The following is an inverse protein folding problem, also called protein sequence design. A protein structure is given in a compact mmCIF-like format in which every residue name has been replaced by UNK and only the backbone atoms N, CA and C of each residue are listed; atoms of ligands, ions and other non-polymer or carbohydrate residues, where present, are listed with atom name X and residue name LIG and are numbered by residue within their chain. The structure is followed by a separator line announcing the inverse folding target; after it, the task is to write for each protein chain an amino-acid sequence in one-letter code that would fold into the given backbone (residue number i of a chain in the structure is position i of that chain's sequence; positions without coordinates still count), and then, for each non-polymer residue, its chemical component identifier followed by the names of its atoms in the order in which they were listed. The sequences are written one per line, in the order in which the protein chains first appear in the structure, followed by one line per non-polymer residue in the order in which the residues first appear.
data_IF_788298772130
#
_entry.id   IF_788298772130
#
_cell.length_a   1.000
_cell.length_b   1.000
_cell.length_c   1.000
_cell.angle_alpha   90.00
_cell.angle_beta   90.00
_cell.angle_gamma   90.00
#
_symmetry.space_group_name_H-M   'P 1'
#
loop_
_entity.id
_entity.type
_entity.pdbx_description
1 polymer ?
#
# COMPACT_ATOMS: atom_id res chain seq x y z
N UNK A 1 -25.57 -18.21 -5.25
CA UNK A 1 -24.60 -17.37 -5.35
C UNK A 1 -23.38 -17.79 -4.37
N UNK A 2 -22.12 -17.92 -4.63
CA UNK A 2 -21.01 -17.64 -3.89
C UNK A 2 -19.90 -16.83 -4.08
N UNK A 3 -19.26 -16.10 -3.07
CA UNK A 3 -18.16 -15.26 -3.01
C UNK A 3 -17.00 -15.86 -3.61
N UNK A 4 -16.18 -16.22 -3.98
CA UNK A 4 -14.52 -16.61 -4.48
C UNK A 4 -13.83 -15.88 -3.84
N UNK A 5 -13.06 -16.11 -3.11
CA UNK A 5 -11.79 -15.71 -2.18
C UNK A 5 -10.76 -15.07 -3.27
N UNK A 6 -10.35 -13.79 -3.06
CA UNK A 6 -9.30 -12.93 -3.92
C UNK A 6 -8.48 -12.89 -3.52
N UNK A 7 -7.12 -13.34 -4.04
CA UNK A 7 -5.96 -12.87 -3.90
C UNK A 7 -5.33 -11.67 -3.78
N UNK A 8 -5.05 -10.76 -2.96
CA UNK A 8 -4.25 -9.84 -3.06
C UNK A 8 -2.47 -9.92 -2.47
N UNK A 9 -1.65 -8.83 -2.82
CA UNK A 9 -0.41 -8.50 -2.15
C UNK A 9 -0.94 -8.08 -0.86
N UNK A 10 0.17 -8.41 0.12
CA UNK A 10 -0.32 -7.96 1.85
C UNK A 10 0.10 -6.34 1.65
N UNK A 11 -1.07 -5.94 2.71
CA UNK A 11 -0.81 -4.06 2.65
C UNK A 11 0.27 -4.06 3.89
N UNK A 12 0.80 -2.55 3.65
CA UNK A 12 1.69 -2.33 5.10
C UNK A 12 2.80 -3.46 5.52
N UNK A 13 3.42 -3.77 4.34
CA UNK A 13 4.68 -4.55 4.52
C UNK A 13 5.57 -3.64 2.89
N UNK A 14 7.13 -3.36 3.43
CA UNK A 14 7.83 -3.26 2.55
C UNK A 14 9.02 -4.33 1.80
N UNK A 15 8.53 -4.48 0.36
CA UNK A 15 9.09 -5.25 -0.58
C UNK A 15 9.89 -4.73 -1.00
N UNK A 16 11.06 -4.98 -1.91
CA UNK A 16 11.84 -5.04 -2.44
C UNK A 16 12.54 -5.79 -3.64
N UNK A 17 12.15 -5.56 -4.99
CA UNK A 17 12.57 -6.04 -5.77
C UNK A 17 13.75 -5.69 -6.91
N UNK A 18 14.29 -6.06 -7.50
CA UNK A 18 14.91 -6.03 -8.83
C UNK A 18 14.18 -5.79 -10.31
N UNK A 19 14.31 -4.98 -10.80
CA UNK A 19 13.93 -4.57 -12.26
C UNK A 19 14.74 -4.53 -13.28
N UNK A 20 14.13 -5.67 -14.52
CA UNK A 20 15.41 -5.61 -15.68
C UNK A 20 14.13 -4.19 -16.41
N UNK A 21 14.99 -4.12 -17.41
CA UNK A 21 14.99 -3.72 -18.44
C UNK A 21 14.27 -2.04 -18.18
N UNK A 22 14.93 -1.31 -16.74
CA UNK A 22 13.73 -0.08 -16.37
C UNK A 22 14.96 0.57 -16.11
N UNK A 23 14.67 2.04 -16.01
CA UNK A 23 15.11 3.13 -15.71
C UNK A 23 15.95 3.22 -13.89
N UNK A 24 15.00 1.96 -13.35
CA UNK A 24 16.00 1.57 -11.87
C UNK A 24 16.03 0.43 -11.92
N UNK A 25 17.24 -0.02 -11.08
CA UNK A 25 17.77 -0.92 -10.94
C UNK A 25 16.85 -2.17 -9.70
N UNK A 26 16.74 -1.34 -8.42
CA UNK A 26 16.14 -1.89 -7.93
C UNK A 26 15.01 -0.89 -6.84
N UNK A 27 14.01 -1.49 -6.56
CA UNK A 27 12.47 -1.10 -5.99
C UNK A 27 12.18 -1.17 -4.98
N UNK A 28 11.65 -0.42 -4.22
CA UNK A 28 11.00 -0.62 -2.74
C UNK A 28 9.92 -0.24 -3.02
N UNK A 29 8.58 -1.31 -2.94
CA UNK A 29 7.12 -0.81 -2.35
C UNK A 29 6.30 -1.20 -0.99
N UNK A 30 5.78 -0.25 -0.63
CA UNK A 30 4.66 -0.27 0.35
C UNK A 30 3.44 0.16 0.27
N UNK A 31 2.44 -1.11 0.07
CA UNK A 31 1.46 -0.45 -0.13
C UNK A 31 0.58 -0.33 1.32
N UNK A 32 0.25 0.86 1.81
CA UNK A 32 -0.40 1.01 2.63
C UNK A 32 -1.82 1.38 2.73
N UNK A 33 -2.25 0.58 3.80
CA UNK A 33 -3.94 0.71 3.68
C UNK A 33 -3.89 0.81 5.25
N UNK A 34 -4.59 2.06 5.77
CA UNK A 34 -5.35 2.10 7.14
C UNK A 34 -5.92 1.21 7.51
N UNK A 35 -6.15 0.01 8.78
CA UNK A 35 -6.75 -0.92 9.29
C UNK A 35 -7.90 0.27 9.87
N UNK A 36 -9.17 -0.66 9.12
CA UNK A 36 -10.76 -0.52 9.65
C UNK A 36 -11.41 1.01 8.25
N UNK A 37 -9.90 1.45 7.60
CA UNK A 37 -10.27 2.93 6.95
C UNK A 37 -11.35 2.68 5.65
N UNK A 38 -11.73 3.62 5.09
CA UNK A 38 -12.33 3.64 4.42
C UNK A 38 -11.78 4.34 2.65
N UNK A 39 -10.07 4.58 3.39
CA UNK A 39 -9.38 5.10 2.38
C UNK A 39 -8.36 4.24 1.41
N UNK A 40 -8.44 4.57 0.13
CA UNK A 40 -8.03 3.33 -0.86
C UNK A 40 -6.58 3.30 -0.54
N UNK A 41 -6.07 2.18 -0.89
CA UNK A 41 -4.57 1.70 -0.68
C UNK A 41 -3.73 2.56 -1.27
N UNK A 42 -2.96 3.42 -0.51
CA UNK A 42 -2.01 4.60 -1.20
C UNK A 42 -0.44 3.64 -1.52
N UNK A 43 0.36 3.73 -2.29
CA UNK A 43 1.26 3.26 -2.68
C UNK A 43 2.50 3.94 -2.68
N UNK A 44 3.74 3.84 -2.08
CA UNK A 44 5.07 4.31 -2.19
C UNK A 44 5.89 3.49 -2.85
N UNK A 45 6.68 4.04 -3.76
CA UNK A 45 7.72 3.63 -3.99
C UNK A 45 8.92 4.31 -3.94
N UNK A 46 10.12 3.59 -3.12
CA UNK A 46 11.60 3.95 -3.31
C UNK A 46 12.28 3.07 -4.22
N UNK A 47 12.99 3.87 -5.08
CA UNK A 47 13.32 3.38 -6.68
C UNK A 47 15.27 3.70 -6.59
N UNK A 48 15.97 3.00 -6.77
CA UNK A 48 17.41 2.72 -7.16
C UNK A 48 17.37 2.98 -8.51
N UNK A 49 18.08 4.59 -9.49
CA UNK A 49 18.71 4.62 -10.14
C UNK A 49 19.46 3.52 -11.13
N UNK A 50 19.09 3.00 -12.31
CA UNK A 50 20.03 1.82 -12.77
C UNK A 50 21.33 2.80 -13.28
N UNK A 51 22.62 1.98 -13.36
CA UNK A 51 24.03 2.42 -13.47
C UNK A 51 23.91 2.91 -15.18
N UNK A 52 23.45 4.00 -15.77
CA UNK A 52 24.07 4.29 -17.14
C UNK A 52 22.24 5.19 -17.57
N UNK A 53 22.50 6.38 -17.62
CA UNK A 53 21.60 7.43 -18.37
C UNK A 53 22.26 7.86 -19.50
N UNK A 54 21.76 7.84 -21.08
CA UNK A 54 22.18 8.42 -21.91
C UNK A 54 22.39 10.18 -21.63
N UNK A 55 23.82 10.61 -21.13
CA UNK A 55 24.34 11.72 -21.35
C UNK A 55 25.44 11.66 -20.66
N UNK A 56 26.83 12.84 -21.13
CA UNK A 56 27.62 12.62 -20.61
C UNK A 56 28.07 14.09 -18.90
N UNK A 57 26.57 13.93 -18.99
CA UNK A 57 26.12 14.76 -17.67
C UNK A 57 25.72 14.50 -16.78
N UNK A 58 24.80 13.29 -16.43
CA UNK A 58 24.29 12.20 -15.94
C UNK A 58 25.23 10.53 -15.26
N UNK A 59 26.43 10.80 -16.29
CA UNK A 59 27.22 9.50 -15.58
C UNK A 59 28.14 9.80 -14.89
N UNK A 60 27.99 10.78 -14.37
CA UNK A 60 29.02 11.42 -13.33
C UNK A 60 28.66 11.34 -11.81
N UNK A 61 27.31 11.46 -11.77
CA UNK A 61 26.59 11.77 -10.16
C UNK A 61 25.74 10.01 -10.56
N UNK A 62 26.61 9.19 -9.42
CA UNK A 62 26.17 7.76 -9.03
C UNK A 62 25.02 7.17 -8.84
N UNK A 63 24.61 6.61 -8.18
CA UNK A 63 23.28 5.73 -8.08
C UNK A 63 21.97 6.48 -6.89
N UNK A 64 21.17 6.83 -7.80
CA UNK A 64 20.58 8.17 -7.26
C UNK A 64 19.09 7.21 -6.23
N UNK A 65 18.64 7.91 -5.35
CA UNK A 65 17.67 6.99 -4.67
C UNK A 65 16.38 8.38 -4.38
N UNK A 66 15.40 8.35 -5.48
CA UNK A 66 14.27 8.25 -5.95
C UNK A 66 12.77 7.97 -5.31
N UNK A 67 11.98 8.29 -4.65
CA UNK A 67 10.66 8.66 -4.53
C UNK A 67 9.93 8.64 -5.40
N UNK A 68 8.86 7.57 -5.49
CA UNK A 68 7.38 8.16 -6.40
C UNK A 68 6.14 8.25 -5.21
N UNK A 69 5.67 9.24 -5.02
CA UNK A 69 4.76 9.86 -4.32
C UNK A 69 3.36 9.31 -4.18
N UNK A 70 2.26 8.84 -3.45
CA UNK A 70 1.23 8.56 -4.08
C UNK A 70 0.52 10.28 -4.56
N UNK A 71 -0.32 10.93 -5.50
CA UNK A 71 -0.77 12.45 -5.99
C UNK A 71 0.16 12.95 -6.66
N UNK A 72 1.83 12.71 -6.46
CA UNK A 72 2.35 13.16 -7.21
C UNK A 72 2.71 13.12 -8.08
N UNK A 73 3.16 14.01 -9.32
CA UNK A 73 3.19 13.02 -10.81
C UNK A 73 4.97 12.63 -11.24
N UNK A 74 5.82 13.81 -10.65
CA UNK A 74 7.26 13.42 -10.73
C UNK A 74 7.73 12.36 -9.60
N UNK A 75 8.85 11.92 -10.22
CA UNK A 75 9.44 11.72 -8.89
C UNK A 75 10.32 12.70 -8.09
N UNK A 76 10.69 12.14 -6.34
CA UNK A 76 11.11 12.85 -5.80
C UNK A 76 11.92 12.52 -5.25
N UNK A 77 13.62 13.12 -5.01
CA UNK A 77 14.29 12.84 -4.92
C UNK A 77 14.20 12.60 -2.97
N UNK A 78 15.00 11.08 -2.79
CA UNK A 78 14.84 10.65 -1.29
C UNK A 78 14.77 11.65 -0.50
N UNK A 79 15.84 12.40 0.01
CA UNK A 79 16.43 13.16 0.84
C UNK A 79 15.50 14.65 1.12
N UNK A 80 14.67 15.16 -0.12
CA UNK A 80 13.84 16.26 -0.14
C UNK A 80 12.75 15.82 0.40
N UNK A 81 12.41 14.70 0.71
CA UNK A 81 11.11 14.00 1.26
C UNK A 81 11.27 14.06 3.08
N UNK A 82 12.57 13.21 3.48
CA UNK A 82 12.72 13.79 5.08
C UNK A 82 13.48 15.15 5.14
N UNK A 83 13.62 16.23 4.36
CA UNK A 83 13.57 17.67 4.38
C UNK A 83 11.91 17.86 4.86
N UNK A 84 11.34 17.80 3.69
CA UNK A 84 9.97 18.31 4.13
C UNK A 84 9.22 17.51 5.07
N UNK A 85 9.72 16.49 5.55
CA UNK A 85 9.45 16.23 6.82
C UNK A 85 9.26 16.95 8.14
N UNK A 86 10.40 17.49 7.93
CA UNK A 86 11.16 18.54 8.97
C UNK A 86 12.33 18.67 9.27
N UNK A 87 13.36 17.29 8.82
CA UNK A 87 14.31 17.05 8.96
C UNK A 87 15.53 17.27 8.27
N UNK A 88 16.11 18.78 8.49
CA UNK A 88 17.05 19.71 7.81
C UNK A 88 18.24 19.19 7.77
N UNK A 89 19.12 18.51 9.13
CA UNK A 89 20.23 18.27 8.76
C UNK A 89 20.53 17.22 8.50
N UNK A 90 21.88 16.83 7.89
CA UNK A 90 22.02 15.44 6.74
C UNK A 90 22.37 14.59 7.97
N UNK A 91 23.15 14.75 9.55
CA UNK A 91 23.39 13.87 9.94
C UNK A 91 21.99 13.24 10.45
N UNK A 92 20.88 13.80 10.58
CA UNK A 92 20.04 13.46 10.81
C UNK A 92 18.95 12.76 10.14
N UNK A 93 18.90 13.15 8.92
CA UNK A 93 18.27 12.08 7.75
C UNK A 93 19.63 11.19 8.00
N UNK A 94 20.43 10.71 8.11
CA UNK A 94 21.75 9.56 7.29
C UNK A 94 21.38 8.37 8.91
N UNK A 95 20.89 9.35 9.85
CA UNK A 95 20.53 8.12 11.35
C UNK A 95 18.98 7.51 11.40
N UNK A 96 18.35 8.30 10.34
CA UNK A 96 16.67 7.48 10.20
C UNK A 96 17.51 6.08 9.52
N UNK A 97 18.15 6.41 8.12
CA UNK A 97 18.29 5.45 7.15
C UNK A 97 19.57 4.38 7.25
N UNK A 98 20.62 5.28 8.47
CA UNK A 98 21.78 4.33 8.53
C UNK A 98 22.39 4.38 10.15
N UNK A 99 21.39 2.95 10.61
CA UNK A 99 21.84 2.73 12.33
C UNK A 99 23.23 3.12 12.71
N UNK A 100 23.85 1.74 11.49
CA UNK A 100 25.11 1.87 12.00
C UNK A 100 26.10 2.77 11.01
N UNK A 101 26.88 3.90 11.64
CA UNK A 101 27.76 4.79 11.18
C UNK A 101 29.42 4.29 10.33
N UNK A 102 29.37 3.00 10.87
CA UNK A 102 30.88 2.69 10.84
C UNK A 102 30.84 1.58 9.61
N UNK A 103 30.10 1.85 9.11
CA UNK A 103 29.79 1.14 7.19
C UNK A 103 30.01 2.03 6.38
N UNK A 104 30.88 2.31 5.71
CA UNK A 104 31.36 3.11 4.94
C UNK A 104 30.62 2.76 3.59
N UNK A 105 30.02 1.49 3.41
CA UNK A 105 29.80 0.93 2.33
C UNK A 105 28.56 1.30 1.70
N UNK A 106 27.78 1.88 2.59
CA UNK A 106 26.07 2.02 2.53
C UNK A 106 26.22 3.63 2.88
N UNK A 107 26.83 4.15 3.54
CA UNK A 107 27.28 5.44 3.45
C UNK A 107 27.35 6.54 2.31
N UNK A 108 28.54 5.21 1.65
CA UNK A 108 28.88 6.09 0.08
C UNK A 108 28.10 5.98 -1.11
N UNK A 109 27.07 4.81 -0.93
CA UNK A 109 25.98 4.36 -1.90
C UNK A 109 24.94 5.65 -1.53
N UNK A 110 24.60 6.21 -0.26
CA UNK A 110 23.69 7.31 -0.11
C UNK A 110 24.19 8.75 -0.37
N UNK A 111 25.36 8.96 -0.27
CA UNK A 111 26.67 10.66 -1.08
C UNK A 111 25.80 11.09 -2.05
N UNK A 112 25.52 10.00 -3.34
CA UNK A 112 25.11 10.86 -4.56
C UNK A 112 23.82 11.68 -4.47
N UNK A 113 22.68 11.01 -3.91
CA UNK A 113 21.54 11.29 -3.04
C UNK A 113 21.47 12.48 -2.33
N UNK A 114 22.83 13.04 -1.60
CA UNK A 114 22.40 13.77 -0.44
C UNK A 114 23.48 14.96 -1.27
N UNK A 115 24.25 14.58 -2.49
CA UNK A 115 24.90 15.88 -2.89
C UNK A 115 23.52 16.44 -3.85
N UNK A 116 22.79 15.43 -4.32
CA UNK A 116 21.64 16.01 -5.55
C UNK A 116 20.62 17.20 -4.62
N UNK A 117 20.42 16.72 -3.25
CA UNK A 117 19.38 17.19 -2.11
C UNK A 117 20.25 18.91 -1.80
N UNK A 118 21.17 19.00 -2.13
CA UNK A 118 22.24 20.18 -1.26
C UNK A 118 21.67 21.40 -1.83
N UNK A 119 20.89 21.60 -2.70
CA UNK A 119 20.02 23.14 -3.55
C UNK A 119 19.01 23.30 -2.11
N UNK A 120 18.13 22.62 -1.78
CA UNK A 120 17.01 22.39 -1.12
C UNK A 120 17.79 22.39 0.59
N UNK A 121 17.73 23.74 1.15
CA UNK A 121 18.10 23.22 2.82
C UNK A 121 17.01 23.52 3.92
N UNK A 122 15.67 24.18 3.27
CA UNK A 122 14.68 24.50 3.83
C UNK A 122 13.62 23.94 3.54
N UNK A 123 12.87 23.34 4.80
CA UNK A 123 11.33 22.30 4.87
C UNK A 123 10.41 23.37 4.15
N UNK A 124 10.13 24.44 3.81
CA UNK A 124 9.14 25.22 3.00
C UNK A 124 9.27 25.19 1.51
N UNK A 125 11.26 24.95 1.56
CA UNK A 125 11.68 25.01 0.14
C UNK A 125 11.22 23.84 -1.14
N UNK A 126 11.44 22.82 0.63
CA UNK A 126 11.11 21.41 -0.48
C UNK A 126 9.96 21.10 -0.36
N UNK A 127 8.74 21.68 0.53
CA UNK A 127 7.26 21.75 0.28
C UNK A 127 6.63 22.31 -0.92
N UNK A 128 7.27 23.15 -0.91
CA UNK A 128 6.72 24.21 -2.67
C UNK A 128 7.60 23.42 -3.75
N UNK A 129 8.57 22.52 -3.62
CA UNK A 129 9.22 21.78 -4.76
C UNK A 129 8.40 20.33 -4.89
N UNK A 130 7.46 19.57 -4.00
CA UNK A 130 7.08 18.59 -4.07
C UNK A 130 5.63 18.94 -4.71
N UNK A 131 5.22 20.81 -3.86
CA UNK A 131 4.05 21.07 -4.56
C UNK A 131 3.96 21.27 -6.04
N UNK A 132 5.21 21.91 -6.40
CA UNK A 132 5.09 22.01 -7.87
C UNK A 132 5.14 21.02 -8.52
N UNK A 133 5.23 19.58 -8.06
CA UNK A 133 5.30 18.46 -9.13
C UNK A 133 3.98 17.59 -9.06
N UNK A 134 3.25 17.86 -7.60
CA UNK A 134 1.94 17.58 -7.71
C UNK A 134 1.08 18.25 -8.34
N UNK A 135 0.72 19.45 -8.45
CA UNK A 135 0.33 20.75 -8.25
C UNK A 135 -0.22 21.30 -9.74
N UNK A 136 -1.06 21.55 -10.48
CA UNK A 136 -1.10 22.37 -11.89
C UNK A 136 -0.51 23.59 -11.89
N UNK A 137 0.26 24.10 -12.76
CA UNK A 137 0.74 24.92 -13.42
C UNK A 137 -0.47 26.08 -12.79
N UNK A 138 0.25 27.25 -12.48
CA UNK A 138 -0.60 28.58 -12.06
C UNK A 138 -0.90 28.76 -10.68
N UNK A 139 -0.81 27.83 -9.70
CA UNK A 139 -1.24 27.53 -8.34
C UNK A 139 -0.11 28.69 -7.41
N UNK A 140 -0.15 29.62 -6.17
CA UNK A 140 0.39 30.49 -5.51
C UNK A 140 1.20 29.53 -4.59
N UNK A 141 2.16 30.02 -4.44
CA UNK A 141 3.25 29.34 -3.17
C UNK A 141 2.64 28.50 -1.87
N UNK A 142 2.02 29.40 -1.40
CA UNK A 142 1.22 29.32 -0.21
C UNK A 142 0.54 28.02 -0.30
N UNK A 143 -0.20 27.43 -2.04
CA UNK A 143 -1.34 26.66 -1.94
C UNK A 143 -0.61 25.31 -2.33
N UNK A 144 0.71 25.43 -2.97
CA UNK A 144 1.48 24.43 -3.51
C UNK A 144 1.76 23.90 -1.55
N UNK A 145 2.51 25.02 -0.95
CA UNK A 145 3.12 24.26 0.00
C UNK A 145 2.07 23.31 1.20
N UNK A 146 0.55 24.38 1.16
CA UNK A 146 -0.33 22.97 1.69
C UNK A 146 -1.14 22.31 1.20
N UNK A 147 -1.06 22.09 0.02
CA UNK A 147 -1.18 20.56 -0.76
C UNK A 147 -0.01 19.70 -0.36
N UNK A 148 1.31 19.72 -0.65
CA UNK A 148 2.25 18.95 -0.49
C UNK A 148 2.22 18.41 1.00
N UNK A 149 1.86 19.36 2.00
CA UNK A 149 2.16 19.43 3.42
C UNK A 149 0.97 18.37 3.93
N UNK A 150 -0.46 18.46 3.06
CA UNK A 150 -1.82 17.66 3.09
C UNK A 150 -1.75 15.89 2.94
N UNK A 151 -0.43 15.94 1.75
CA UNK A 151 -0.20 15.24 0.47
C UNK A 151 1.00 13.84 1.90
N UNK A 152 2.00 14.29 2.40
CA UNK A 152 2.61 13.90 2.99
C UNK A 152 1.91 13.55 4.52
N UNK A 153 0.80 14.28 4.88
CA UNK A 153 0.02 14.01 6.41
C UNK A 153 -0.86 12.94 5.96
N UNK A 154 -1.52 12.77 5.17
CA UNK A 154 -2.49 12.52 4.73
C UNK A 154 -2.54 10.72 3.85
N UNK A 155 -1.53 11.01 2.54
CA UNK A 155 -1.23 10.18 1.30
C UNK A 155 -0.50 9.23 1.51
N UNK A 156 0.83 9.91 2.12
CA UNK A 156 2.42 9.12 2.46
C UNK A 156 2.01 8.36 3.63
N UNK A 157 2.28 7.03 3.27
CA UNK A 157 2.27 6.27 5.19
C UNK A 157 0.86 6.41 5.65
N UNK A 158 -0.17 6.31 4.93
CA UNK A 158 -1.30 6.80 6.06
C UNK A 158 -1.41 5.46 7.31
N UNK A 159 -0.89 4.14 7.37
CA UNK A 159 -1.04 2.86 8.43
C UNK A 159 -0.16 3.49 9.55
N UNK A 160 0.88 4.52 9.11
CA UNK A 160 1.90 4.83 10.64
C UNK A 160 1.21 5.84 11.23
N UNK A 161 0.06 7.03 10.73
CA UNK A 161 -0.26 7.87 11.17
C UNK A 161 -0.81 8.76 10.18
N UNK A 162 -1.89 9.53 10.56
CA UNK A 162 -2.79 10.71 9.61
C UNK A 162 -3.00 11.89 10.45
N UNK A 163 -2.66 12.00 11.65
CA UNK A 163 -2.60 13.26 12.67
C UNK A 163 -1.74 14.20 12.39
N UNK A 164 -1.87 15.21 13.13
CA UNK A 164 -0.41 16.10 13.43
C UNK A 164 0.60 15.55 14.07
N UNK A 165 1.83 15.52 13.93
CA UNK A 165 2.80 15.26 15.07
C UNK A 165 3.23 13.46 14.74
N UNK A 166 2.39 12.99 13.50
CA UNK A 166 3.21 12.08 13.40
C UNK A 166 4.68 11.70 11.76
N UNK A 167 4.76 12.91 12.03
CA UNK A 167 6.13 13.40 10.77
C UNK A 167 7.01 12.38 10.97
N UNK A 168 7.39 12.41 12.41
CA UNK A 168 8.87 11.58 13.08
C UNK A 168 8.08 10.23 12.75
N UNK A 169 7.43 9.54 13.44
CA UNK A 169 7.46 8.07 12.81
C UNK A 169 7.27 7.60 11.47
N UNK A 170 7.04 8.70 10.41
CA UNK A 170 6.97 8.42 8.68
C UNK A 170 8.15 8.45 8.37
N UNK A 171 8.92 9.61 9.00
CA UNK A 171 10.26 9.35 8.61
C UNK A 171 11.10 8.03 9.11
N UNK A 172 10.61 7.62 10.22
CA UNK A 172 11.50 6.60 10.47
C UNK A 172 11.43 5.26 10.07
N UNK A 173 9.78 5.31 9.19
CA UNK A 173 9.52 4.28 8.78
C UNK A 173 9.94 4.35 7.36
N UNK A 174 10.28 5.71 6.43
CA UNK A 174 10.74 5.87 5.22
C UNK A 174 11.96 5.67 5.11
N UNK A 175 13.09 6.09 6.53
CA UNK A 175 14.55 5.39 6.67
C UNK A 175 14.39 4.04 6.94
N UNK A 176 14.19 2.99 7.08
CA UNK A 176 14.27 2.26 7.39
C UNK A 176 13.51 1.23 5.97
N UNK A 177 12.41 2.01 4.90
CA UNK A 177 12.32 1.63 3.59
C UNK A 177 13.78 2.11 2.52
N UNK A 178 14.47 2.76 3.25
CA UNK A 178 15.65 3.21 2.53
C UNK A 178 16.73 2.08 2.70
N UNK A 179 16.60 1.63 3.71
CA UNK A 179 17.60 0.89 4.37
C UNK A 179 17.26 -0.51 3.96
N UNK A 180 15.87 -1.24 3.86
CA UNK A 180 15.92 -2.17 3.26
C UNK A 180 16.45 -2.36 1.58
N UNK A 181 15.93 -1.41 0.90
CA UNK A 181 16.55 -1.35 -0.30
C UNK A 181 18.04 -0.95 0.02
N UNK A 182 18.59 -0.73 0.14
CA UNK A 182 19.88 -0.84 0.16
C UNK A 182 20.29 -1.89 0.61
N UNK A 183 20.43 -3.03 1.51
CA UNK A 183 20.17 -3.96 2.07
C UNK A 183 20.87 -4.80 0.90
N UNK A 184 19.62 -4.67 0.04
CA UNK A 184 18.99 -5.62 -1.39
C UNK A 184 20.51 -5.24 -2.29
N UNK A 185 20.68 -4.06 -2.45
CA UNK A 185 21.59 -3.59 -3.21
C UNK A 185 22.67 -3.77 -3.25
N UNK A 186 23.27 -3.84 -2.11
CA UNK A 186 24.54 -4.27 -1.63
C UNK A 186 24.49 -5.65 -1.48
N UNK A 187 23.66 -6.31 -1.33
CA UNK A 187 23.13 -7.73 -1.85
C UNK A 187 23.46 -8.41 -0.17
N UNK A 188 23.39 -7.68 0.87
CA UNK A 188 23.78 -8.11 2.20
C UNK A 188 21.82 -9.04 2.55
N UNK A 189 21.03 -8.59 1.94
CA UNK A 189 19.45 -9.62 1.73
C UNK A 189 19.08 -9.64 0.79
N UNK A 190 18.08 -10.94 0.47
CA UNK A 190 17.87 -11.52 -0.71
C UNK A 190 16.22 -10.86 -1.15
N UNK A 191 16.07 -10.60 -2.37
CA UNK A 191 15.38 -9.81 -2.97
C UNK A 191 14.05 -10.27 -2.69
N UNK A 192 12.58 -9.83 -2.28
CA UNK A 192 11.69 -10.48 -2.01
C UNK A 192 10.94 -10.74 -2.85
N UNK A 193 10.43 -12.54 -2.41
CA UNK A 193 9.73 -13.06 -3.69
C UNK A 193 8.08 -12.91 -3.40
N UNK A 194 7.26 -12.33 -4.95
CA UNK A 194 6.05 -11.96 -5.34
C UNK A 194 4.99 -12.91 -4.77
N UNK A 195 5.50 -14.37 -4.99
CA UNK A 195 4.93 -15.46 -5.04
C UNK A 195 4.95 -16.09 -3.68
N UNK A 196 5.83 -15.78 -2.80
CA UNK A 196 5.71 -16.41 -2.27
C UNK A 196 4.46 -15.67 -1.27
N UNK A 197 3.25 -16.91 -0.71
CA UNK A 197 2.04 -16.99 -0.41
C UNK A 197 2.02 -15.94 1.52
N UNK A 198 3.14 -15.96 2.08
CA UNK A 198 3.18 -15.02 3.31
C UNK A 198 2.96 -13.91 3.44
N UNK A 199 3.60 -13.71 1.88
CA UNK A 199 3.13 -11.84 1.26
C UNK A 199 2.00 -11.53 0.50
N UNK A 200 1.11 -12.37 0.74
CA UNK A 200 -0.58 -12.40 0.08
C UNK A 200 -1.71 -12.46 1.53
N UNK A 201 -2.30 -11.75 0.82
CA UNK A 201 -3.89 -11.97 1.21
C UNK A 201 -5.21 -12.73 0.80
N UNK A 202 -6.09 -13.14 1.39
CA UNK A 202 -7.30 -13.52 0.89
C UNK A 202 -8.66 -12.63 1.37
N UNK A 203 -8.83 -11.37 0.85
CA UNK A 203 -10.27 -10.88 0.78
C UNK A 203 -11.33 -12.11 0.28
N UNK A 204 -12.16 -12.39 2.12
CA UNK A 204 -13.06 -13.16 2.00
C UNK A 204 -14.65 -12.31 1.68
N UNK A 205 -15.45 -13.10 1.55
CA UNK A 205 -16.73 -12.54 2.03
C UNK A 205 -17.01 -10.78 2.25
N UNK A 206 -16.52 -10.70 3.55
CA UNK A 206 -16.40 -9.98 4.65
C UNK A 206 -15.76 -8.55 4.20
N UNK A 207 -14.66 -8.34 4.10
CA UNK A 207 -13.71 -7.56 3.30
C UNK A 207 -14.32 -7.08 1.80
N UNK A 208 -14.88 -8.32 1.39
CA UNK A 208 -15.55 -7.75 -0.30
C UNK A 208 -16.65 -7.04 -0.38
N UNK A 209 -17.77 -7.47 0.98
CA UNK A 209 -19.11 -7.07 1.10
C UNK A 209 -18.66 -5.41 1.87
N UNK A 210 -17.58 -5.34 2.55
CA UNK A 210 -17.36 -4.18 3.30
C UNK A 210 -17.21 -2.89 2.25
N UNK A 211 -16.03 -3.57 1.25
CA UNK A 211 -15.42 -2.52 0.22
C UNK A 211 -16.84 -2.15 -0.17
N UNK A 212 -17.78 -2.76 -0.61
CA UNK A 212 -19.52 -2.32 -1.55
C UNK A 212 -20.09 -1.72 -0.95
N UNK A 213 -20.23 -2.47 0.21
CA UNK A 213 -21.29 -1.40 0.84
C UNK A 213 -20.63 0.18 1.50
N UNK A 214 -19.31 0.45 1.61
CA UNK A 214 -18.77 1.76 2.11
C UNK A 214 -19.14 2.54 0.83
N UNK A 215 -19.21 2.36 -0.36
CA UNK A 215 -19.11 2.82 -1.53
C UNK A 215 -20.51 3.27 -2.12
N UNK A 216 -21.43 2.03 -1.53
CA UNK A 216 -23.16 2.82 -1.72
C UNK A 216 -23.30 3.13 -0.98
N UNK A 217 -23.02 3.55 0.56
CA UNK A 217 -23.17 3.98 1.76
C UNK A 217 -22.44 5.88 1.13
N UNK A 218 -21.32 5.48 0.90
CA UNK A 218 -20.78 6.96 0.56
C UNK A 218 -22.08 7.99 -0.28
N UNK A 219 -22.03 6.94 -1.46
CA UNK A 219 -23.26 7.37 -2.60
C UNK A 219 -24.50 7.88 -2.18
N UNK A 220 -25.05 7.27 -1.22
CA UNK A 220 -26.17 7.80 -0.62
C UNK A 220 -26.23 9.12 0.78
N UNK A 221 -24.72 8.94 1.41
CA UNK A 221 -24.85 10.18 1.79
C UNK A 221 -24.55 11.70 0.78
N UNK A 222 -24.09 11.34 -0.26
CA UNK A 222 -24.01 12.68 -1.22
C UNK A 222 -25.55 12.66 -2.15
N UNK A 223 -26.09 11.99 -2.61
CA UNK A 223 -27.51 11.90 -2.66
C UNK A 223 -28.35 12.46 -1.32
N UNK A 224 -28.34 12.49 -0.33
CA UNK A 224 -28.81 12.80 1.14
C UNK A 224 -28.78 14.43 0.84
N UNK A 225 -27.35 14.91 0.89
CA UNK A 225 -26.64 16.11 1.36
C UNK A 225 -27.32 17.15 -0.11
N UNK A 226 -27.42 16.58 -1.06
CA UNK A 226 -27.73 17.43 -2.65
C UNK A 226 -28.96 17.41 -2.07
N UNK A 227 -30.20 16.33 -1.85
CA UNK A 227 -31.51 16.55 -1.13
C UNK A 227 -31.88 17.88 -0.39
N UNK A 228 -30.60 18.27 0.96
CA UNK A 228 -30.67 19.05 1.63
C UNK A 228 -30.34 20.02 1.19
N UNK A 229 -29.58 20.36 0.61
CA UNK A 229 -28.98 21.62 0.04
C UNK A 229 -30.49 22.21 -0.88
N UNK A 230 -31.12 21.09 -1.79
CA UNK A 230 -32.37 22.11 -2.43
C UNK A 230 -33.19 22.57 -1.45
N UNK A 231 -33.34 22.25 -0.66
CA UNK A 231 -34.40 22.31 0.59
C UNK A 231 -34.49 23.68 1.34
N UNK A 232 -32.79 23.77 1.72
CA UNK A 232 -32.58 24.98 2.02
C UNK A 232 -32.11 26.10 1.08
N UNK A 233 -31.91 25.61 0.29
CA UNK A 233 -31.79 27.27 -0.90
C UNK A 233 -33.39 27.34 -1.15
N UNK A 234 -34.41 26.48 -1.19
CA UNK A 234 -36.00 26.84 -1.46
C UNK A 234 -36.64 27.43 -0.35
N UNK A 235 -35.95 27.50 1.10
CA UNK A 235 -36.68 27.80 2.29
C UNK A 235 -37.63 27.25 2.62
N UNK A 236 -37.70 25.37 2.23
CA UNK A 236 -38.63 24.86 2.42
C UNK A 236 -38.12 23.63 3.62
N UNK A 237 -39.12 23.22 4.14
CA UNK A 237 -38.75 22.03 5.46
C UNK A 237 -38.57 20.52 4.85
N UNK A 238 -37.55 20.54 5.36
CA UNK A 238 -36.83 18.79 5.31
C UNK A 238 -37.35 17.98 5.41
N UNK A 239 -37.72 17.11 4.55
CA UNK A 239 -37.94 15.65 5.07
C UNK A 239 -36.50 14.53 5.32
N UNK A 240 -36.48 14.28 6.24
CA UNK A 240 -35.33 13.04 6.05
C UNK A 240 -35.92 11.42 5.30
N UNK A 241 -36.99 11.12 5.86
CA UNK A 241 -37.52 9.78 5.44
C UNK A 241 -37.51 10.05 3.29
N UNK A 242 -37.61 10.95 3.12
CA UNK A 242 -38.02 11.74 1.28
C UNK A 242 -36.57 11.82 0.90
N UNK A 243 -35.44 12.20 1.51
CA UNK A 243 -33.97 12.22 1.28
C UNK A 243 -33.60 10.68 1.29
N UNK A 244 -33.72 9.56 2.35
CA UNK A 244 -32.91 8.51 2.06
C UNK A 244 -33.53 7.30 0.67
N UNK A 245 -33.04 7.55 -0.17
CA UNK A 245 -33.16 6.86 -1.05
C UNK A 245 -32.06 5.15 -0.99
N UNK A 246 -33.74 4.34 -0.50
CA UNK A 246 -33.21 3.07 -0.11
C UNK A 246 -32.71 1.81 -0.95
N UNK A 247 -33.30 2.32 -2.54
CA UNK A 247 -32.88 1.53 -3.27
C UNK A 247 -31.35 1.64 -3.86
N UNK A 248 -30.29 2.88 -3.62
CA UNK A 248 -28.83 2.93 -3.85
C UNK A 248 -28.57 1.55 -3.44
N UNK A 249 -28.93 1.02 -2.29
CA UNK A 249 -27.63 -0.16 -1.63
C UNK A 249 -28.37 -1.15 -1.69
N UNK A 250 -29.92 -1.35 -1.75
CA UNK A 250 -30.46 -2.63 -1.99
C UNK A 250 -30.15 -2.71 -3.59
N UNK A 251 -30.12 -2.21 -4.15
CA UNK A 251 -30.50 -3.08 -5.90
C UNK A 251 -28.78 -2.43 -6.49
N UNK A 252 -27.97 -2.22 -5.62
CA UNK A 252 -26.64 -1.74 -5.72
C UNK A 252 -25.71 -3.43 -5.29
N UNK A 253 -26.24 -3.33 -4.09
CA UNK A 253 -25.96 -4.94 -3.68
C UNK A 253 -26.30 -6.29 -4.45
N UNK A 254 -27.91 -5.98 -4.46
CA UNK A 254 -28.44 -7.14 -5.40
C UNK A 254 -27.26 -7.49 -6.65
N UNK A 255 -27.24 -6.09 -7.56
CA UNK A 255 -26.44 -5.91 -8.76
C UNK A 255 -25.40 -6.73 -8.68
N UNK A 256 -24.39 -6.31 -7.93
CA UNK A 256 -23.34 -6.67 -7.52
C UNK A 256 -22.97 -8.18 -7.14
N UNK A 257 -23.79 -8.52 -6.82
CA UNK A 257 -23.83 -10.30 -6.14
C UNK A 257 -24.64 -10.92 -7.45
N UNK A 258 -25.36 -10.24 -8.38
CA UNK A 258 -26.16 -11.11 -9.09
C UNK A 258 -25.00 -11.28 -10.41
N UNK A 259 -24.33 -10.18 -10.84
CA UNK A 259 -23.02 -10.14 -12.32
C UNK A 259 -22.07 -10.63 -11.89
N UNK A 260 -21.50 -10.31 -10.64
CA UNK A 260 -20.27 -11.21 -10.13
C UNK A 260 -19.63 -9.53 -10.53
N UNK A 261 -19.85 -8.20 -10.57
CA UNK A 261 -19.34 -7.56 -11.01
C UNK A 261 -18.88 -6.55 -9.63
N UNK A 262 -17.71 -6.51 -9.52
CA UNK A 262 -17.69 -5.70 -7.84
C UNK A 262 -17.26 -4.13 -8.01
N UNK A 263 -17.84 -3.55 -8.16
CA UNK A 263 -17.47 -1.73 -8.17
C UNK A 263 -18.93 -0.88 -8.56
N UNK A 264 -18.71 0.44 -9.39
CA UNK A 264 -19.46 0.99 -9.85
C UNK A 264 -19.98 0.34 -10.88
N UNK A 265 -21.23 0.40 -11.19
CA UNK A 265 -22.30 -0.50 -11.80
C UNK A 265 -21.71 0.99 -12.99
N UNK A 266 -21.42 2.29 -13.35
CA UNK A 266 -21.01 2.66 -14.29
C UNK A 266 -19.97 2.80 -14.99
N UNK A 267 -18.76 1.89 -14.36
CA UNK A 267 -17.53 1.55 -14.47
C UNK A 267 -17.38 0.13 -14.53
N UNK A 268 -18.73 -0.50 -15.20
CA UNK A 268 -18.72 -1.80 -14.91
C UNK A 268 -17.00 -2.60 -15.86
N UNK A 269 -16.51 -1.82 -16.44
CA UNK A 269 -15.45 -2.52 -17.31
C UNK A 269 -13.95 -2.32 -16.51
N UNK A 270 -14.17 -1.56 -15.54
CA UNK A 270 -12.95 -1.51 -14.81
C UNK A 270 -12.77 -2.02 -13.40
N UNK A 271 -14.04 -2.95 -12.96
CA UNK A 271 -14.71 -3.13 -11.73
C UNK A 271 -13.72 -4.98 -11.92
N UNK A 272 -13.68 -5.71 -10.92
CA UNK A 272 -13.50 -7.02 -10.77
C UNK A 272 -14.48 -7.55 -10.94
N UNK A 273 -14.46 -8.56 -12.15
CA UNK A 273 -15.12 -9.67 -12.42
C UNK A 273 -15.36 -10.82 -12.23
N UNK A 274 -16.28 -11.28 -11.62
CA UNK A 274 -15.95 -12.68 -11.41
C UNK A 274 -16.09 -13.66 -10.16
N UNK A 275 -16.23 -12.29 -8.85
CA UNK A 275 -16.01 -12.51 -7.77
C UNK A 275 -16.94 -13.20 -6.87
N UNK A 276 -18.49 -12.59 -7.58
CA UNK A 276 -19.72 -13.35 -7.51
C UNK A 276 -19.86 -14.82 -8.52
N UNK A 277 -20.51 -16.04 -8.28
CA UNK A 277 -20.50 -17.03 -9.22
C UNK A 277 -21.98 -17.81 -9.10
N UNK A 278 -22.29 -18.37 -9.48
CA UNK A 278 -23.47 -19.04 -9.76
C UNK A 278 -22.86 -20.77 -8.92
N UNK A 279 -23.48 -20.89 -7.64
CA UNK A 279 -23.16 -22.03 -6.64
C UNK A 279 -23.41 -23.34 -7.39
N UNK A 280 -22.07 -23.99 -8.23
CA UNK A 280 -22.18 -25.40 -8.18
C UNK A 280 -22.84 -26.76 -7.60
N UNK A 281 -23.52 -26.91 -7.94
CA UNK A 281 -24.45 -28.25 -7.45
C UNK A 281 -25.18 -29.67 -8.29
N UNK A 282 -23.54 -29.97 -8.94
CA UNK A 282 -23.78 -30.65 -9.75
C UNK A 282 -23.61 -32.17 -8.90
N UNK A 283 -22.68 -32.15 -7.64
CA UNK A 283 -22.44 -32.80 -6.68
C UNK A 283 -22.24 -32.58 -5.39
N UNK A 284 -22.35 -33.16 -4.37
CA UNK A 284 -22.34 -32.46 -3.07
C UNK A 284 -20.88 -32.14 -2.69
N UNK A 285 -19.44 -32.95 -3.48
CA UNK A 285 -17.93 -32.66 -3.26
C UNK A 285 -18.10 -31.44 -4.51
N UNK A 286 -18.93 -31.49 -5.45
CA UNK A 286 -18.38 -29.74 -6.44
C UNK A 286 -19.06 -28.72 -5.07
N UNK A 287 -19.92 -28.64 -4.67
CA UNK A 287 -20.39 -27.88 -3.65
C UNK A 287 -19.83 -27.15 -2.50
N UNK A 288 -18.90 -28.08 -2.03
CA UNK A 288 -17.90 -27.94 -1.13
C UNK A 288 -16.42 -27.34 -1.71
N UNK A 289 -16.22 -27.95 -3.08
CA UNK A 289 -14.88 -27.58 -3.90
C UNK A 289 -14.98 -26.25 -4.08
N UNK A 290 -16.47 -25.73 -4.40
CA UNK A 290 -16.65 -24.58 -5.09
C UNK A 290 -16.59 -23.18 -3.45
N UNK A 291 -17.00 -23.52 -2.32
CA UNK A 291 -17.20 -22.57 -1.37
C UNK A 291 -15.91 -22.14 -1.03
N UNK A 292 -14.93 -23.20 -1.08
CA UNK A 292 -13.47 -23.45 -0.82
C UNK A 292 -12.37 -22.67 -1.37
N UNK A 293 -12.65 -22.24 -3.31
CA UNK A 293 -12.28 -21.24 -4.03
C UNK A 293 -11.55 -20.31 -3.60
N UNK A 294 -10.45 -19.96 -4.38
CA UNK A 294 -9.54 -18.82 -4.41
C UNK A 294 -8.98 -18.80 -5.27
N UNK A 295 -9.20 -16.96 -5.79
CA UNK A 295 -9.25 -16.98 -7.22
C UNK A 295 -7.70 -15.46 -7.14
N UNK A 296 -6.75 -15.72 -7.88
CA UNK A 296 -5.99 -14.99 -8.15
C UNK A 296 -6.34 -13.69 -8.80
N UNK A 297 -6.09 -12.25 -8.72
CA UNK A 297 -6.37 -11.67 -9.93
C UNK A 297 -5.69 -10.83 -10.82
N UNK A 298 -5.42 -11.98 -11.52
CA UNK A 298 -4.24 -11.97 -13.07
C UNK A 298 -5.17 -12.31 -14.05
N UNK A 299 -4.75 -11.64 -15.11
CA UNK A 299 -5.18 -11.62 -16.32
C UNK A 299 -5.27 -12.86 -17.00
N UNK A 300 -6.03 -13.98 -17.59
CA UNK A 300 -6.28 -14.73 -18.18
C UNK A 300 -5.51 -15.21 -19.10
N UNK A 301 -5.01 -14.25 -20.03
CA UNK A 301 -4.92 -14.11 -21.15
C UNK A 301 -3.00 -14.08 -21.44
N UNK A 302 -2.47 -13.55 -19.73
CA UNK A 302 -1.19 -13.67 -19.69
C UNK A 302 -0.32 -14.92 -19.98
N UNK A 303 0.60 -15.04 -20.55
CA UNK A 303 1.52 -16.16 -20.62
C UNK A 303 2.82 -16.70 -19.42
N UNK A 304 2.40 -15.52 -18.17
CA UNK A 304 3.66 -15.68 -17.25
C UNK A 304 2.88 -16.84 -16.54
N UNK A 305 4.03 -17.24 -16.48
CA UNK A 305 4.38 -18.64 -15.62
C UNK A 305 4.36 -18.67 -14.48
N UNK A 306 5.33 -18.32 -13.94
CA UNK A 306 5.57 -17.72 -12.36
C UNK A 306 4.60 -17.58 -11.43
N UNK A 307 3.57 -17.13 -11.83
CA UNK A 307 2.16 -17.21 -10.98
C UNK A 307 0.98 -18.22 -10.90
N UNK A 308 1.51 -19.07 -12.26
CA UNK A 308 0.86 -20.17 -12.34
C UNK A 308 1.61 -21.70 -11.84
N UNK A 309 2.74 -21.11 -11.27
CA UNK A 309 3.79 -22.76 -10.76
C UNK A 309 3.12 -22.76 -8.91
N UNK A 310 3.27 -23.89 -8.50
CA UNK A 310 2.99 -24.47 -7.51
C UNK A 310 4.36 -23.89 -7.07
N UNK A 311 4.07 -22.58 -5.84
CA UNK A 311 5.07 -22.69 -4.92
C UNK A 311 5.20 -23.32 -3.99
N UNK A 312 6.47 -23.45 -2.84
CA UNK A 312 6.66 -24.23 -2.15
C UNK A 312 5.88 -23.68 -0.56
N UNK A 313 5.37 -22.83 -0.73
CA UNK A 313 4.43 -21.92 0.17
C UNK A 313 2.99 -21.99 0.35
N UNK A 314 2.96 -22.59 -0.29
CA UNK A 314 1.45 -23.34 -0.64
C UNK A 314 0.91 -24.47 -0.11
N UNK A 315 2.09 -24.98 0.78
CA UNK A 315 2.10 -26.29 1.58
C UNK A 315 1.02 -26.35 3.01
N UNK A 316 0.67 -27.08 3.31
CA UNK A 316 -0.59 -27.42 4.26
C UNK A 316 -1.56 -25.93 3.99
N UNK A 317 -1.72 -25.25 3.01
CA UNK A 317 -2.82 -23.57 2.64
C UNK A 317 -3.58 -24.45 1.91
N UNK A 318 -3.20 -24.55 0.82
CA UNK A 318 -3.86 -24.48 -0.66
C UNK A 318 -3.49 -26.08 -1.29
N UNK A 319 -4.44 -26.48 -1.74
CA UNK A 319 -4.66 -27.95 -2.58
C UNK A 319 -3.45 -28.31 -3.53
N UNK A 320 -2.26 -29.00 -3.49
CA UNK A 320 -1.29 -29.03 -4.53
C UNK A 320 -1.40 -29.40 -6.14
N UNK A 321 -2.73 -30.09 -6.54
CA UNK A 321 -3.05 -30.70 -7.19
C UNK A 321 -4.38 -29.98 -7.69
N UNK A 322 -5.34 -29.82 -7.21
CA UNK A 322 -6.64 -29.23 -7.37
C UNK A 322 -6.72 -27.75 -8.16
N UNK A 323 -6.71 -27.91 -9.31
CA UNK A 323 -6.61 -26.55 -10.05
C UNK A 323 -7.74 -26.97 -11.55
N UNK A 324 -7.82 -26.11 -12.20
CA UNK A 324 -8.83 -26.05 -13.34
C UNK A 324 -8.05 -26.16 -14.86
N UNK A 325 -7.96 -27.04 -15.63
CA UNK A 325 -7.80 -27.14 -16.57
C UNK A 325 -7.66 -25.95 -17.84
N UNK A 326 -6.76 -26.00 -18.61
CA UNK A 326 -6.28 -24.86 -19.29
C UNK A 326 -6.04 -23.61 -18.53
N UNK A 327 -7.13 -22.63 -19.30
CA UNK A 327 -6.18 -20.87 -19.45
C UNK A 327 -6.10 -20.20 -17.73
N UNK A 328 -7.09 -20.84 -16.91
CA UNK A 328 -7.09 -20.66 -15.26
C UNK A 328 -5.94 -21.21 -14.57
N UNK A 329 -5.50 -22.37 -15.01
CA UNK A 329 -4.22 -23.43 -14.17
C UNK A 329 -3.07 -22.66 -13.43
N UNK A 330 -3.43 -22.81 -11.97
CA UNK A 330 -2.60 -22.43 -11.00
C UNK A 330 -3.10 -20.78 -10.80
N UNK A 331 -4.52 -20.32 -11.46
CA UNK A 331 -4.85 -18.83 -11.09
C UNK A 331 -6.03 -18.86 -10.32
N UNK A 332 -6.77 -20.18 -10.14
CA UNK A 332 -8.02 -20.71 -9.29
C UNK A 332 -7.62 -22.08 -8.67
N UNK A 333 -7.34 -21.73 -7.11
CA UNK A 333 -6.80 -22.41 -6.03
C UNK A 333 -8.25 -22.82 -5.35
N UNK A 334 -7.88 -24.11 -4.64
CA UNK A 334 -8.86 -24.12 -3.31
C UNK A 334 -7.52 -24.46 -1.88
N UNK A 335 -8.57 -24.53 -1.01
CA UNK A 335 -7.66 -24.40 0.41
C UNK A 335 -8.03 -25.67 0.74
N UNK A 336 -6.38 -26.45 1.20
CA UNK A 336 -6.18 -27.26 1.98
C UNK A 336 -7.02 -27.54 3.17
N UNK A 337 -7.81 -29.05 3.23
CA UNK A 337 -8.61 -29.40 3.99
C UNK A 337 -8.53 -28.64 5.87
N UNK A 338 -7.42 -27.93 6.43
CA UNK A 338 -7.35 -27.87 7.51
C UNK A 338 -6.77 -26.51 7.71
N UNK A 339 -6.73 -25.70 6.46
CA UNK A 339 -6.09 -24.46 6.27
C UNK A 339 -7.58 -23.50 6.98
N UNK A 340 -7.09 -22.88 7.89
CA UNK A 340 -7.67 -21.72 8.33
C UNK A 340 -7.44 -20.56 7.88
N UNK A 341 -8.34 -19.50 7.93
CA UNK A 341 -8.21 -18.39 7.10
C UNK A 341 -8.72 -16.97 8.48
N UNK A 342 -7.58 -16.15 8.64
CA UNK A 342 -8.08 -15.05 10.17
C UNK A 342 -8.84 -13.87 9.99
N UNK A 343 -9.98 -13.84 10.60
CA UNK A 343 -11.41 -12.82 10.62
C UNK A 343 -10.62 -11.45 10.99
N UNK A 344 -9.29 -11.53 11.55
CA UNK A 344 -9.08 -9.92 11.81
C UNK A 344 -9.50 -9.54 13.31
N UNK A 345 -8.45 -8.99 14.29
CA UNK A 345 -8.92 -8.49 15.37
C UNK A 345 -8.21 -7.05 15.54
N UNK A 346 -8.80 -6.35 16.30
CA UNK A 346 -8.23 -5.25 16.58
C UNK A 346 -6.47 -4.95 17.61
N UNK A 347 -5.54 -4.12 17.17
CA UNK A 347 -4.55 -4.51 17.69
C UNK A 347 -4.42 -3.59 18.88
N UNK A 348 -5.15 -3.11 19.47
CA UNK A 348 -4.95 -2.04 20.60
C UNK A 348 -4.89 -2.47 21.50
N UNK A 349 -4.84 -4.00 22.24
CA UNK A 349 -5.02 -4.75 23.21
C UNK A 349 -3.42 -4.90 23.47
N UNK A 350 -2.91 -5.54 22.43
CA UNK A 350 -2.07 -6.03 21.87
C UNK A 350 -0.90 -5.08 22.21
N UNK A 351 -0.94 -3.84 21.70
CA UNK A 351 -0.10 -2.41 21.50
C UNK A 351 -0.22 -2.09 23.18
N UNK A 352 -1.11 -2.02 23.88
CA UNK A 352 -1.16 -2.11 25.59
C UNK A 352 -0.24 -3.18 25.84
N UNK A 353 -0.14 -4.15 25.93
CA UNK A 353 0.67 -4.87 26.61
C UNK A 353 1.96 -5.29 25.94
N UNK A 354 2.24 -4.91 24.70
CA UNK A 354 3.56 -4.65 24.20
C UNK A 354 4.46 -3.35 25.07
N UNK A 355 3.56 -2.28 25.17
CA UNK A 355 4.05 -1.03 26.04
C UNK A 355 4.25 -1.55 27.41
N UNK A 356 3.83 -2.20 27.94
CA UNK A 356 3.73 -2.56 29.35
C UNK A 356 5.40 -3.36 29.86
N UNK A 357 5.49 -4.32 28.63
CA UNK A 357 6.49 -5.16 28.69
C UNK A 357 8.22 -5.00 28.22
N UNK A 358 8.20 -3.58 28.90
CA UNK A 358 9.42 -2.78 28.12
C UNK A 358 9.69 -2.36 26.97
N UNK A 359 8.90 -1.88 26.30
CA UNK A 359 9.11 -2.01 24.55
C UNK A 359 9.16 -0.24 24.85
N UNK A 360 10.28 0.21 24.04
CA UNK A 360 10.97 1.68 23.87
C UNK A 360 10.44 1.90 22.81
N UNK A 361 9.39 3.55 23.09
CA UNK A 361 8.70 3.77 22.13
C UNK A 361 9.77 4.79 20.79
N UNK A 362 9.46 4.38 19.80
CA UNK A 362 10.47 5.08 18.65
C UNK A 362 10.79 6.87 19.01
N UNK A 363 10.14 7.41 19.90
CA UNK A 363 10.11 8.75 19.74
C UNK A 363 11.11 9.16 21.08
N UNK A 364 11.30 8.01 21.77
CA UNK A 364 12.26 7.91 23.01
C UNK A 364 12.98 7.84 23.11
N UNK A 365 13.32 7.12 22.05
CA UNK A 365 14.92 6.29 21.72
C UNK A 365 15.63 7.65 20.91
N UNK A 366 17.23 7.48 20.86
CA UNK A 366 17.69 8.38 20.01
C UNK A 366 17.99 7.10 18.75
N UNK A 367 18.49 7.42 17.90
CA UNK A 367 18.70 6.60 16.43
C UNK A 367 19.91 5.44 16.59
N UNK A 368 20.83 6.53 17.13
CA UNK A 368 22.27 5.48 17.22
C UNK A 368 21.94 4.25 18.40
N UNK A 369 21.30 4.91 19.62
CA UNK A 369 21.05 3.76 19.76
C UNK A 369 20.28 2.21 19.34
N UNK A 370 19.49 2.45 18.70
CA UNK A 370 18.78 1.27 17.67
C UNK A 370 20.16 0.27 17.18
N UNK A 371 20.79 0.37 16.87
CA UNK A 371 21.83 -0.28 16.36
C UNK A 371 22.51 -1.10 17.69
N UNK A 372 22.31 -0.90 18.88
CA UNK A 372 22.95 -1.67 19.62
C UNK A 372 21.66 -2.48 20.72
N UNK A 373 20.13 -2.11 19.71
CA UNK A 373 19.24 -2.81 20.29
C UNK A 373 19.09 -3.94 20.06
N UNK A 374 18.48 -5.32 20.38
CA UNK A 374 18.88 -6.23 20.04
C UNK A 374 17.42 -6.68 18.64
N UNK A 375 16.54 -6.17 19.05
CA UNK A 375 15.80 -6.46 17.60
C UNK A 375 14.26 -5.40 17.67
N UNK A 376 14.11 -4.70 16.13
CA UNK A 376 13.23 -3.73 16.25
C UNK A 376 11.52 -4.91 16.66
N UNK A 377 10.97 -4.31 17.33
CA UNK A 377 8.96 -4.75 16.81
C UNK A 377 8.56 -3.88 16.58
N UNK A 378 7.68 -4.50 15.56
CA UNK A 378 6.90 -3.86 14.94
C UNK A 378 5.54 -4.36 15.06
N UNK A 379 4.74 -3.75 14.76
CA UNK A 379 2.86 -4.18 15.38
C UNK A 379 2.36 -4.61 14.20
N UNK A 380 1.69 -5.34 14.44
CA UNK A 380 0.59 -5.85 13.06
C UNK A 380 -0.52 -4.80 12.47
N UNK A 381 0.31 -4.27 11.43
CA UNK A 381 0.03 -3.33 10.40
C UNK A 381 1.35 -1.73 10.45
N UNK A 382 2.23 -2.05 10.54
CA UNK A 382 3.72 -1.63 10.54
C UNK A 382 4.85 -2.73 9.90
N UNK A 383 4.65 -3.88 8.99
CA UNK A 383 5.21 -4.39 8.43
C UNK A 383 5.90 -5.08 9.94
N UNK A 384 6.04 -6.73 9.00
CA UNK A 384 7.20 -7.80 10.26
C UNK A 384 8.68 -7.69 9.33
N UNK A 385 9.38 -8.22 10.27
CA UNK A 385 10.52 -8.46 9.77
C UNK A 385 10.71 -8.90 8.36
#
# INVERSE_FOLDING_TARGET
MVLIAQEKMATNTVYVFAKKDSKYAYTGECRSCLENSSRPTSTIWVSMMARGGQGVKKSAIGQRIVSTLPYIRQEVPIIIVFRALGFVSDRDILEHIIYDFDDPEMMEMVKPSLDEAFVIQEQNVALNFIGSRGAKPGVTKERRIKYAKEVLQKEMLPHVGVSDFCETKKAYFLGYMVHRLLLAALGRRELDDRDHYGNKRLDLAGPLLAFLFRGMFKNLLKEIRIYAQKFIDRGKDFNLELAIKTRIISDGLKYSLATGNWGDVKKAHQARAGVSQVLNRLTFASTLSHLRRVNSPIGRDGKLAKPRQLHNTLWGMVCPAETPEGHAVGLVKNLALMAYISVGSQPSPILEFLEEWSMENLEEISPAAIAESVTPAMQPGSTRP
#
